data_IF_737615639467
#
_entry.id   IF_737615639467
#
_cell.length_a   1.000
_cell.length_b   1.000
_cell.length_c   1.000
_cell.angle_alpha   90.00
_cell.angle_beta   90.00
_cell.angle_gamma   90.00
#
_symmetry.space_group_name_H-M   'P 1'
#
loop_
_entity.id
_entity.type
_entity.pdbx_description
1 polymer ?
#
# COMPACT_ATOMS: atom_id res chain seq x y z
N UNK A 1 -7.52 27.93 2.78
CA UNK A 1 -6.39 27.72 1.96
C UNK A 1 -4.71 27.56 2.52
N UNK A 2 -4.15 26.78 2.82
CA UNK A 2 -3.02 26.68 2.83
C UNK A 2 -2.46 27.66 1.86
N UNK A 3 -1.15 27.86 2.07
CA UNK A 3 -0.16 29.16 0.86
C UNK A 3 0.72 27.47 1.06
N UNK A 4 0.95 27.42 -0.76
CA UNK A 4 2.18 26.91 -0.90
C UNK A 4 2.29 25.24 -1.01
N UNK A 5 0.49 25.12 -1.63
CA UNK A 5 -0.06 23.38 -1.75
C UNK A 5 -0.65 23.44 -3.31
N UNK A 6 -0.14 24.51 -3.74
CA UNK A 6 -0.91 24.18 -5.57
C UNK A 6 0.46 23.98 -6.32
N UNK A 7 2.27 23.83 -5.67
CA UNK A 7 3.12 23.32 -6.13
C UNK A 7 3.80 21.65 -5.94
N UNK A 8 2.48 21.25 -5.21
CA UNK A 8 2.74 20.01 -4.97
C UNK A 8 2.31 18.80 -5.76
N UNK A 9 3.29 18.15 -6.59
CA UNK A 9 2.50 16.89 -7.83
C UNK A 9 2.19 15.77 -6.93
N UNK A 10 1.06 15.83 -6.91
CA UNK A 10 -0.26 14.43 -6.20
C UNK A 10 0.06 13.59 -7.34
N UNK A 11 0.50 11.95 -6.66
CA UNK A 11 0.45 11.36 -7.88
C UNK A 11 -0.33 10.02 -7.00
N UNK A 12 -1.39 9.40 -8.04
CA UNK A 12 -2.43 8.76 -7.87
C UNK A 12 -1.99 7.34 -8.94
N UNK A 13 -2.56 6.66 -8.87
CA UNK A 13 -3.03 5.58 -9.62
C UNK A 13 -4.19 5.42 -10.08
N UNK A 14 -4.13 4.48 -11.72
CA UNK A 14 -5.29 4.48 -12.29
C UNK A 14 -6.67 3.78 -11.64
N UNK A 15 -7.87 3.99 -12.00
CA UNK A 15 -9.05 3.60 -11.96
C UNK A 15 -8.88 2.20 -11.95
N UNK A 16 -9.48 1.68 -11.10
CA UNK A 16 -9.76 -0.03 -10.66
C UNK A 16 -8.26 -0.69 -10.33
N UNK A 17 -7.70 0.13 -9.44
CA UNK A 17 -6.03 0.03 -8.85
C UNK A 17 -6.89 -0.27 -7.37
N UNK A 18 -6.16 -1.79 -6.90
CA UNK A 18 -6.96 -2.14 -5.17
C UNK A 18 -5.93 -1.05 -4.64
N UNK A 19 -4.92 -0.37 -4.83
CA UNK A 19 -3.95 0.51 -4.07
C UNK A 19 -4.74 1.73 -3.89
N UNK A 20 -4.96 2.08 -5.32
CA UNK A 20 -6.13 3.32 -5.21
C UNK A 20 -7.44 3.17 -4.02
N UNK A 21 -8.14 2.25 -4.52
CA UNK A 21 -9.44 2.06 -3.83
C UNK A 21 -9.06 1.58 -2.31
N UNK A 22 -8.23 1.01 -1.98
CA UNK A 22 -8.09 1.15 -0.29
C UNK A 22 -7.29 2.40 0.42
N UNK A 23 -6.63 3.16 -0.63
CA UNK A 23 -5.84 4.41 0.05
C UNK A 23 -7.58 5.31 -0.04
N UNK A 24 -7.96 5.99 -0.79
CA UNK A 24 -9.55 6.67 -0.98
C UNK A 24 -10.34 5.96 0.11
N UNK A 25 -10.38 5.10 0.37
CA UNK A 25 -11.45 4.85 1.75
C UNK A 25 -10.76 4.35 3.07
N UNK A 26 -9.46 4.80 2.92
CA UNK A 26 -8.63 4.83 4.18
C UNK A 26 -8.87 6.26 4.77
N UNK A 27 -8.83 6.92 3.75
CA UNK A 27 -8.26 8.65 4.08
C UNK A 27 -10.07 9.48 4.30
N UNK A 28 -10.94 8.33 3.85
CA UNK A 28 -12.47 9.13 3.93
C UNK A 28 -13.34 9.39 2.73
N UNK A 29 -12.73 8.76 1.62
CA UNK A 29 -13.82 8.81 0.28
C UNK A 29 -13.46 10.10 -0.06
N UNK A 30 -12.24 11.02 -0.17
CA UNK A 30 -11.96 11.87 -1.01
C UNK A 30 -11.74 12.07 -2.52
N UNK A 31 -12.08 12.55 -3.04
CA UNK A 31 -12.29 12.63 -4.42
C UNK A 31 -10.94 12.99 -5.12
N UNK A 32 -10.09 12.53 -5.93
CA UNK A 32 -8.95 12.80 -6.52
C UNK A 32 -9.00 13.83 -7.24
N UNK A 33 -8.03 14.81 -7.30
CA UNK A 33 -7.86 16.78 -7.96
C UNK A 33 -8.00 16.21 -9.28
N UNK A 34 -8.38 16.89 -10.30
CA UNK A 34 -8.39 16.81 -11.47
C UNK A 34 -6.37 16.90 -12.01
N UNK A 35 -5.73 17.55 -11.31
CA UNK A 35 -4.47 17.68 -11.97
C UNK A 35 -3.75 16.32 -11.40
N UNK A 36 -4.29 15.42 -10.48
CA UNK A 36 -3.66 14.48 -10.17
C UNK A 36 -2.85 13.87 -11.37
N UNK A 37 -0.76 13.54 -11.46
CA UNK A 37 -0.48 12.71 -11.60
C UNK A 37 -0.71 10.63 -11.92
N UNK A 38 -1.46 10.82 -12.89
CA UNK A 38 -2.31 9.17 -13.10
C UNK A 38 -0.94 8.27 -13.36
N UNK A 39 -0.95 7.09 -12.56
CA UNK A 39 0.29 6.04 -12.84
C UNK A 39 -0.32 4.32 -13.10
N UNK A 40 -0.18 3.76 -13.88
CA UNK A 40 -0.28 2.56 -14.16
C UNK A 40 -0.22 1.40 -12.97
N UNK A 41 0.60 1.72 -12.32
CA UNK A 41 1.61 0.91 -11.02
C UNK A 41 1.90 1.54 -9.95
N UNK A 42 2.24 0.64 -8.76
CA UNK A 42 3.25 1.23 -8.09
C UNK A 42 4.23 1.11 -8.21
N UNK A 43 5.45 0.59 -9.31
CA UNK A 43 6.87 1.47 -9.74
C UNK A 43 6.65 2.32 -10.11
N UNK A 44 5.57 2.77 -11.21
CA UNK A 44 5.81 4.32 -12.14
C UNK A 44 5.45 5.45 -10.93
N UNK A 45 4.59 4.80 -9.79
CA UNK A 45 4.45 6.00 -8.78
C UNK A 45 5.34 6.42 -8.18
N UNK A 46 6.26 5.36 -7.81
CA UNK A 46 7.48 5.28 -6.82
C UNK A 46 8.66 6.39 -7.79
N UNK A 47 8.95 5.91 -9.19
CA UNK A 47 9.73 6.66 -9.99
C UNK A 47 9.23 8.32 -10.66
N UNK A 48 7.92 8.28 -10.21
CA UNK A 48 7.63 9.37 -10.56
C UNK A 48 7.78 10.36 -9.23
N UNK A 49 7.74 9.77 -7.58
CA UNK A 49 7.83 10.86 -6.96
C UNK A 49 9.29 10.65 -6.93
N UNK A 50 9.98 9.55 -7.34
CA UNK A 50 11.85 9.63 -6.60
C UNK A 50 11.87 11.22 -7.72
N UNK A 51 11.67 11.47 -8.49
CA UNK A 51 12.27 12.22 -9.73
C UNK A 51 11.91 13.99 -9.53
N UNK A 52 10.84 13.97 -8.86
CA UNK A 52 10.52 15.22 -8.31
C UNK A 52 9.91 15.71 -6.82
N UNK A 53 11.11 16.18 -5.92
CA UNK A 53 11.04 16.57 -4.86
C UNK A 53 9.71 17.31 -4.11
N UNK A 54 9.00 17.88 -4.86
CA UNK A 54 7.27 18.42 -4.91
C UNK A 54 6.58 17.37 -4.54
N UNK A 55 6.78 16.09 -5.34
CA UNK A 55 5.97 15.16 -5.58
C UNK A 55 5.43 14.74 -4.46
N UNK A 56 4.28 13.71 -3.77
CA UNK A 56 3.38 12.68 -2.72
C UNK A 56 3.12 11.55 -3.66
N UNK A 57 3.06 10.72 -3.47
CA UNK A 57 1.78 9.79 -4.04
C UNK A 57 1.76 8.40 -2.89
N UNK A 58 1.16 7.52 -3.24
CA UNK A 58 1.34 6.30 -2.49
C UNK A 58 1.20 4.98 -3.12
N UNK A 59 1.78 3.75 -2.65
CA UNK A 59 2.07 2.53 -3.37
C UNK A 59 2.15 1.71 -1.82
N UNK A 60 2.34 0.52 -2.69
CA UNK A 60 2.55 -0.45 -1.61
C UNK A 60 3.88 -0.74 -0.87
N UNK A 61 4.40 -1.05 0.73
CA UNK A 61 5.22 -0.57 1.15
C UNK A 61 5.97 -1.50 0.74
N UNK A 62 6.36 -2.83 0.38
CA UNK A 62 7.45 -3.94 -0.03
C UNK A 62 7.52 -3.06 -1.55
N UNK A 63 7.61 -1.73 -1.93
CA UNK A 63 8.15 -1.08 -3.11
C UNK A 63 8.73 -0.03 -2.42
N UNK A 64 8.96 0.15 -1.28
CA UNK A 64 10.16 1.58 -0.64
C UNK A 64 11.29 0.71 -0.93
N UNK A 65 12.16 2.21 -1.79
CA UNK A 65 13.31 2.46 -1.65
C UNK A 65 14.14 3.56 -1.00
N UNK A 66 15.61 3.02 -1.11
CA UNK A 66 16.21 4.56 -0.69
C UNK A 66 15.87 5.72 -1.60
N UNK A 67 15.42 6.10 -2.93
CA UNK A 67 14.93 6.97 -3.61
C UNK A 67 13.95 7.50 -3.20
N UNK A 68 12.85 7.39 -2.22
CA UNK A 68 11.43 8.01 -1.44
C UNK A 68 11.60 7.89 0.13
N UNK A 69 11.02 8.63 0.55
CA UNK A 69 10.80 8.39 2.14
C UNK A 69 9.53 7.88 2.13
N UNK A 70 8.96 7.16 3.17
CA UNK A 70 7.73 7.10 3.41
C UNK A 70 7.72 8.39 4.56
N UNK A 71 6.05 8.86 4.54
CA UNK A 71 6.13 9.71 5.65
C UNK A 71 5.22 9.42 6.71
N UNK A 72 5.78 9.98 7.82
CA UNK A 72 4.82 9.58 9.04
C UNK A 72 3.02 9.97 9.36
N UNK A 73 2.23 9.11 9.58
CA UNK A 73 0.64 9.20 9.49
C UNK A 73 0.61 9.29 11.17
N UNK A 74 0.24 10.66 11.43
CA UNK A 74 -0.29 11.10 13.11
C UNK A 74 0.71 10.56 14.40
N UNK A 75 2.02 11.35 13.48
CA UNK A 75 3.21 10.97 14.35
C UNK A 75 4.20 9.72 14.45
N UNK A 76 3.47 8.67 13.97
CA UNK A 76 4.02 7.30 13.31
C UNK A 76 4.23 7.33 12.24
N UNK A 77 5.52 6.40 12.57
CA UNK A 77 6.27 6.20 11.33
C UNK A 77 6.50 4.77 10.66
N UNK A 78 6.11 4.58 9.20
CA UNK A 78 6.12 3.28 8.79
C UNK A 78 6.97 1.91 8.52
N UNK A 79 7.03 1.41 9.75
CA UNK A 79 7.73 0.67 9.76
C UNK A 79 7.18 -0.76 10.17
N UNK A 80 7.74 -1.76 9.56
CA UNK A 80 7.38 -3.86 9.72
C UNK A 80 6.52 -3.39 10.76
N UNK A 81 6.72 -3.11 11.77
CA UNK A 81 6.38 -3.11 13.88
C UNK A 81 5.25 -2.50 13.59
N UNK A 82 5.08 -1.14 13.46
CA UNK A 82 4.26 -0.02 13.64
C UNK A 82 2.91 -0.73 12.89
N UNK A 83 3.30 -1.24 11.90
CA UNK A 83 2.38 -1.90 10.65
C UNK A 83 1.31 -2.70 11.36
N UNK A 84 2.20 -3.79 11.83
CA UNK A 84 1.97 -5.13 12.44
C UNK A 84 1.33 -5.01 13.95
N UNK A 85 1.79 -4.00 14.63
CA UNK A 85 1.39 -3.48 16.12
C UNK A 85 -0.27 -2.85 15.52
N UNK A 86 -0.21 -2.57 14.49
CA UNK A 86 -1.76 -1.38 14.32
C UNK A 86 -1.54 0.05 14.50
N UNK A 87 -0.53 0.05 14.74
CA UNK A 87 -0.16 2.05 15.11
C UNK A 87 0.41 2.57 13.62
N UNK A 88 0.49 2.16 12.58
CA UNK A 88 0.41 2.76 11.35
C UNK A 88 -0.74 2.64 10.87
N UNK A 89 -1.66 3.48 10.45
CA UNK A 89 -3.50 3.46 10.52
C UNK A 89 -3.43 3.01 8.98
N UNK A 90 -2.23 3.95 8.01
CA UNK A 90 -2.44 3.43 6.44
C UNK A 90 -2.02 2.25 5.68
N UNK A 91 -3.20 0.94 6.21
CA UNK A 91 -2.58 -0.17 6.11
C UNK A 91 -3.94 -1.54 5.23
N UNK A 92 -3.75 -2.10 4.17
CA UNK A 92 -4.71 -2.69 3.75
C UNK A 92 -3.97 -4.28 3.91
N UNK A 93 -5.25 -5.02 4.52
CA UNK A 93 -5.08 -6.28 4.74
C UNK A 93 -5.72 -7.38 3.17
N UNK A 94 -4.90 -8.12 3.17
CA UNK A 94 -5.28 -9.01 2.03
C UNK A 94 -5.92 -10.54 2.14
N UNK A 95 -7.03 -10.70 1.78
CA UNK A 95 -7.92 -11.91 2.37
C UNK A 95 -8.06 -12.83 0.91
N UNK A 96 -7.48 -14.31 1.93
CA UNK A 96 -7.80 -15.63 0.87
C UNK A 96 -9.73 -15.40 0.92
N UNK A 97 -10.53 -15.90 -0.07
CA UNK A 97 -12.08 -15.91 0.17
C UNK A 97 -12.02 -16.90 -0.42
N UNK A 98 -13.32 -17.71 0.44
CA UNK A 98 -14.00 -19.30 0.14
C UNK A 98 -15.37 -19.47 0.55
N UNK A 99 -15.84 -20.00 -0.78
CA UNK A 99 -17.91 -19.94 -0.68
C UNK A 99 -17.80 -21.45 0.46
N UNK A 100 -17.84 -20.49 1.92
CA UNK A 100 -18.07 -21.77 2.64
C UNK A 100 -16.89 -22.46 3.72
N UNK A 101 -16.63 -22.62 4.23
CA UNK A 101 -15.04 -23.83 5.10
C UNK A 101 -14.58 -23.90 3.81
N UNK A 102 -13.19 -23.81 3.64
CA UNK A 102 -11.96 -24.14 2.65
C UNK A 102 -11.86 -25.83 2.92
N UNK A 103 -11.78 -26.80 1.97
CA UNK A 103 -11.54 -28.02 1.53
C UNK A 103 -10.53 -28.68 0.58
N UNK A 104 -9.84 -30.12 0.90
CA UNK A 104 -9.26 -30.60 -0.57
C UNK A 104 -8.15 -29.45 -0.81
N UNK A 105 -8.13 -29.14 -2.07
CA UNK A 105 -6.56 -28.54 -2.41
C UNK A 105 -6.46 -27.13 -2.11
N UNK A 106 -7.61 -26.13 -1.99
CA UNK A 106 -8.28 -24.82 -1.27
C UNK A 106 -7.63 -24.67 -0.07
N UNK A 107 -8.17 -25.98 0.81
CA UNK A 107 -7.10 -25.92 2.11
C UNK A 107 -6.49 -26.16 2.38
N UNK A 108 -5.31 -27.16 1.41
CA UNK A 108 -4.17 -27.56 0.97
C UNK A 108 -3.02 -25.80 1.17
N UNK A 109 -4.20 -25.25 0.08
CA UNK A 109 -3.02 -23.96 -0.67
C UNK A 109 -2.99 -23.11 0.50
N UNK A 110 -4.01 -22.73 1.22
CA UNK A 110 -4.21 -21.83 2.33
C UNK A 110 -3.38 -22.09 3.54
N UNK A 111 -3.50 -23.40 3.92
CA UNK A 111 -2.57 -24.02 5.02
C UNK A 111 -1.26 -23.59 4.70
N UNK A 112 -0.86 -24.05 3.31
CA UNK A 112 0.40 -23.97 2.93
C UNK A 112 0.87 -22.23 3.29
N UNK A 113 0.43 -21.32 2.41
CA UNK A 113 0.35 -20.24 2.31
C UNK A 113 0.53 -19.47 3.96
N UNK A 114 -0.19 -20.43 4.72
CA UNK A 114 -0.23 -19.27 5.97
C UNK A 114 1.18 -20.34 7.52
N UNK A 115 1.64 -21.14 6.78
CA UNK A 115 3.08 -21.61 7.16
C UNK A 115 3.67 -21.41 7.44
N UNK A 116 4.97 -21.47 8.24
CA UNK A 116 6.43 -20.52 7.93
C UNK A 116 6.89 -20.25 6.86
N UNK A 117 6.92 -21.68 5.41
CA UNK A 117 7.20 -21.30 4.76
C UNK A 117 6.58 -20.66 4.11
N UNK A 118 5.42 -20.61 3.96
CA UNK A 118 3.84 -19.50 3.02
C UNK A 118 4.69 -18.30 3.53
N UNK A 119 4.77 -18.13 4.82
CA UNK A 119 4.82 -16.85 5.40
C UNK A 119 6.23 -16.04 5.04
N UNK A 120 7.36 -17.42 4.97
CA UNK A 120 8.89 -16.25 4.58
C UNK A 120 8.22 -15.96 3.05
N UNK A 121 8.11 -16.87 2.25
CA UNK A 121 7.83 -16.28 0.75
C UNK A 121 6.56 -14.58 0.53
N UNK A 122 6.05 -14.52 1.52
CA UNK A 122 5.55 -13.29 1.83
C UNK A 122 6.21 -12.24 1.55
N UNK A 123 6.95 -12.61 2.73
CA UNK A 123 8.18 -11.61 2.98
C UNK A 123 9.01 -11.97 1.93
N UNK A 124 9.71 -12.26 1.41
CA UNK A 124 10.74 -12.16 0.69
C UNK A 124 10.21 -11.31 -0.64
N UNK A 125 9.04 -11.58 -1.07
CA UNK A 125 8.21 -10.69 -1.52
C UNK A 125 7.82 -9.30 -1.48
N UNK A 126 8.39 -8.63 -0.26
CA UNK A 126 7.99 -7.47 0.04
C UNK A 126 6.86 -7.08 0.80
N UNK A 127 6.19 -7.93 1.10
CA UNK A 127 4.88 -7.69 2.12
C UNK A 127 4.87 -8.08 3.56
N UNK A 128 4.09 -7.44 3.95
CA UNK A 128 4.34 -8.12 5.80
C UNK A 128 3.55 -9.62 6.11
N UNK A 129 4.23 -10.26 6.89
CA UNK A 129 3.05 -11.60 7.44
C UNK A 129 2.00 -11.76 7.64
N UNK A 130 1.05 -12.31 8.04
CA UNK A 130 -0.12 -12.57 8.36
C UNK A 130 -0.17 -12.61 9.86
N UNK A 131 -1.34 -12.27 10.72
CA UNK A 131 -1.25 -12.01 12.14
C UNK A 131 -1.24 -13.46 12.24
#
# INVERSE_FOLDING_TARGET
>A
QLPGWRCVGRVSREAGSGTRSSFEAIVGGVELVREAIIQDSNGTVRETVANDVNAIGYLSHGLLNEKIKAVTVNGVDCTPEAIINGEYTLVRPVFFLTKGEPQGAVKAFIDFVLSSEGQKTIVDSGLLPAK
#
